data_IF_717458237028
#
_entry.id   IF_717458237028
#
_cell.length_a   1.000
_cell.length_b   1.000
_cell.length_c   1.000
_cell.angle_alpha   90.00
_cell.angle_beta   90.00
_cell.angle_gamma   90.00
#
_symmetry.space_group_name_H-M   'P 1'
#
loop_
_entity.id
_entity.type
_entity.pdbx_description
1 polymer ?
#
# COMPACT_ATOMS: atom_id res chain seq x y z
N UNK A 1 44.06 -0.90 -6.02
CA UNK A 1 42.19 -1.24 -6.12
C UNK A 1 41.70 -1.71 -5.41
N UNK A 2 41.51 -3.41 -5.76
CA UNK A 2 40.88 -4.33 -5.06
C UNK A 2 40.31 -4.36 -3.45
N UNK A 3 41.95 -4.10 -2.86
CA UNK A 3 42.10 -3.64 -1.50
C UNK A 3 41.20 -2.28 -1.05
N UNK A 4 41.35 -1.32 -1.98
CA UNK A 4 40.79 -0.12 -1.34
C UNK A 4 38.52 -0.08 -1.47
N UNK A 5 38.63 -1.36 -2.74
CA UNK A 5 37.18 -1.63 -2.07
C UNK A 5 36.80 -2.91 -1.49
N UNK A 6 37.65 -3.86 -1.33
CA UNK A 6 37.11 -4.25 0.13
C UNK A 6 37.64 -3.53 1.65
N UNK A 7 38.49 -2.97 1.75
CA UNK A 7 38.48 -1.77 2.65
C UNK A 7 37.10 -0.96 3.00
N UNK A 8 36.69 0.13 1.84
CA UNK A 8 35.52 0.18 1.80
C UNK A 8 34.03 -0.36 1.89
N UNK A 9 34.23 -1.55 1.58
CA UNK A 9 33.12 -2.79 1.47
C UNK A 9 33.29 -2.87 3.51
N UNK A 10 34.59 -3.07 3.65
CA UNK A 10 34.64 -3.25 5.42
C UNK A 10 34.08 -3.18 6.16
N UNK A 11 33.43 -0.95 5.85
CA UNK A 11 32.12 -0.41 6.45
C UNK A 11 30.76 -1.01 6.07
N UNK A 12 30.45 -2.12 7.29
CA UNK A 12 28.84 -2.72 7.56
C UNK A 12 27.36 -1.97 6.96
N UNK A 13 27.69 -0.40 6.92
CA UNK A 13 26.83 0.38 6.21
C UNK A 13 26.51 0.19 4.99
N UNK A 14 28.08 0.72 4.14
CA UNK A 14 28.58 0.27 2.91
C UNK A 14 27.54 -0.95 1.87
N UNK A 15 26.75 -1.18 1.35
CA UNK A 15 26.36 -2.31 0.14
C UNK A 15 27.18 -1.97 -1.22
N UNK A 16 27.69 -0.94 -1.33
CA UNK A 16 28.17 -0.89 -2.86
C UNK A 16 29.31 0.32 -2.92
N UNK A 17 30.66 -0.24 -3.23
CA UNK A 17 31.41 0.99 -3.55
C UNK A 17 32.17 0.94 -5.32
N UNK A 18 32.21 1.83 -5.66
CA UNK A 18 32.68 2.15 -6.94
C UNK A 18 34.35 2.81 -7.23
N UNK A 19 35.53 2.44 -7.95
CA UNK A 19 36.48 3.14 -8.62
C UNK A 19 36.07 4.12 -9.00
N UNK A 20 36.39 5.14 -8.46
CA UNK A 20 36.13 6.63 -9.16
C UNK A 20 37.56 7.54 -8.31
N UNK A 21 38.65 7.94 -9.42
CA UNK A 21 39.23 8.90 -9.15
C UNK A 21 40.62 8.52 -8.56
N UNK A 22 40.45 7.29 -8.67
CA UNK A 22 41.49 6.52 -8.20
C UNK A 22 41.40 5.83 -6.88
N UNK A 23 40.40 6.59 -6.05
CA UNK A 23 40.12 5.82 -4.72
C UNK A 23 38.43 4.82 -4.63
N UNK A 24 38.45 4.44 -3.69
CA UNK A 24 37.25 3.84 -3.63
C UNK A 24 35.85 4.50 -2.91
N UNK A 25 34.87 4.99 -3.78
CA UNK A 25 33.86 5.73 -3.08
C UNK A 25 32.65 4.87 -3.19
N UNK A 26 32.28 5.25 -1.62
CA UNK A 26 30.44 4.52 -1.05
C UNK A 26 29.43 5.09 -1.98
N UNK A 27 29.01 4.15 -3.05
CA UNK A 27 27.73 4.70 -3.87
C UNK A 27 26.31 4.10 -3.64
N UNK A 28 26.53 3.24 -2.59
CA UNK A 28 24.72 2.54 -2.12
C UNK A 28 25.39 2.34 -0.71
N UNK A 29 24.11 2.73 0.36
CA UNK A 29 24.29 2.18 1.57
C UNK A 29 22.92 1.32 1.42
N UNK A 30 23.15 0.19 2.58
CA UNK A 30 22.18 -0.79 3.11
C UNK A 30 20.87 -0.02 3.77
N UNK A 31 21.20 1.09 4.21
CA UNK A 31 20.26 2.03 4.55
C UNK A 31 19.09 2.49 3.66
N UNK A 32 19.51 2.77 2.31
CA UNK A 32 18.97 3.56 1.14
C UNK A 32 18.36 1.78 0.61
N UNK A 33 19.20 0.63 0.47
CA UNK A 33 18.34 -0.41 -0.10
C UNK A 33 17.15 -0.35 0.71
N UNK A 34 17.29 -0.68 1.77
CA UNK A 34 15.93 -1.37 2.39
C UNK A 34 15.17 -0.04 2.79
N UNK A 35 15.36 0.89 2.17
CA UNK A 35 14.41 1.70 2.83
C UNK A 35 13.89 1.98 0.59
N UNK A 36 14.06 1.42 -0.07
CA UNK A 36 14.08 1.27 -1.77
C UNK A 36 12.70 0.30 -1.68
N UNK A 37 13.10 -1.16 -0.87
CA UNK A 37 12.60 -2.29 -1.13
C UNK A 37 10.88 -1.95 0.14
N UNK A 38 11.05 -1.06 1.26
CA UNK A 38 10.68 -0.72 2.20
C UNK A 38 9.06 0.01 1.10
N UNK A 39 9.46 1.07 0.44
CA UNK A 39 8.76 1.86 -0.47
C UNK A 39 7.84 0.57 -1.51
N UNK A 40 8.61 -0.10 -2.40
CA UNK A 40 8.45 -0.96 -3.21
C UNK A 40 6.87 -1.86 -2.77
N UNK A 41 7.62 -2.46 -1.54
CA UNK A 41 6.94 -3.25 -0.48
C UNK A 41 5.37 -2.61 0.00
N UNK A 42 5.36 -1.49 0.44
CA UNK A 42 4.63 -0.57 0.61
C UNK A 42 3.20 -0.23 -0.57
N UNK A 43 4.12 0.36 -1.76
CA UNK A 43 3.46 0.89 -3.04
C UNK A 43 2.88 -0.55 -3.30
N UNK A 44 3.39 -1.92 -3.52
CA UNK A 44 2.68 -3.08 -4.01
C UNK A 44 1.57 -3.09 -2.91
N UNK A 45 1.14 -2.89 -1.82
CA UNK A 45 0.45 -2.88 -1.07
C UNK A 45 -0.65 -2.31 -1.53
N UNK A 46 -0.72 -0.74 -1.33
CA UNK A 46 -1.44 0.54 -1.74
C UNK A 46 -1.67 -0.13 -2.89
N UNK A 47 -1.14 -0.58 -3.60
CA UNK A 47 -1.95 -0.89 -5.29
C UNK A 47 -2.89 -1.75 -5.20
N UNK A 48 -2.69 -3.02 -4.75
CA UNK A 48 -3.61 -3.94 -3.97
C UNK A 48 -4.38 -3.53 -3.33
N UNK A 49 -4.98 -2.64 -2.50
CA UNK A 49 -5.69 -1.91 -1.89
C UNK A 49 -6.83 -1.33 -2.56
N UNK A 50 -6.11 -0.05 -3.22
CA UNK A 50 -6.59 0.64 -4.49
C UNK A 50 -7.57 -0.10 -5.66
N UNK A 51 -7.20 -1.15 -5.78
CA UNK A 51 -7.57 -2.18 -6.92
C UNK A 51 -8.95 -2.87 -6.17
N UNK A 52 -8.88 -2.99 -4.65
CA UNK A 52 -9.85 -4.19 -4.34
C UNK A 52 -10.87 -3.11 -3.84
N UNK A 53 -10.88 -1.61 -3.74
CA UNK A 53 -11.57 -0.14 -3.58
C UNK A 53 -11.93 0.25 -5.10
N UNK A 54 -11.96 -0.41 -6.04
CA UNK A 54 -12.61 -0.38 -7.48
C UNK A 54 -11.85 0.79 -8.36
N UNK A 55 -10.55 1.21 -7.94
CA UNK A 55 -9.90 2.19 -8.56
C UNK A 55 -8.88 1.76 -9.01
N UNK A 56 -7.85 2.34 -10.44
CA UNK A 56 -6.98 1.74 -10.87
C UNK A 56 -5.64 1.96 -10.41
N UNK A 57 -5.05 0.88 -9.84
CA UNK A 57 -3.82 0.37 -9.22
C UNK A 57 -2.50 0.92 -9.90
N UNK A 58 -2.49 1.57 -10.71
CA UNK A 58 -1.53 2.07 -11.62
C UNK A 58 -1.22 3.46 -11.24
N UNK A 59 -2.35 4.47 -10.40
CA UNK A 59 -2.13 5.26 -9.78
C UNK A 59 -1.52 5.61 -8.65
N UNK A 60 -1.17 4.44 -7.88
CA UNK A 60 -0.78 4.31 -6.87
C UNK A 60 1.05 4.88 -7.23
N UNK A 61 1.78 4.07 -8.32
CA UNK A 61 2.62 4.00 -8.95
C UNK A 61 3.14 5.40 -9.14
N UNK A 62 2.29 5.70 -10.31
CA UNK A 62 2.10 7.43 -10.70
C UNK A 62 2.29 8.52 -9.65
N UNK A 63 1.91 8.05 -8.56
CA UNK A 63 1.34 8.68 -6.97
C UNK A 63 2.55 8.51 -6.25
N UNK A 64 3.67 7.79 -6.38
CA UNK A 64 4.98 7.75 -5.56
C UNK A 64 6.29 8.35 -6.32
N UNK A 65 6.33 9.33 -7.32
CA UNK A 65 6.93 9.74 -7.75
C UNK A 65 6.55 11.39 -7.65
N UNK A 66 5.69 11.88 -7.57
CA UNK A 66 4.65 12.71 -7.17
C UNK A 66 4.94 13.42 -5.50
N UNK A 67 4.88 12.23 -4.56
CA UNK A 67 4.98 11.97 -3.30
C UNK A 67 6.83 11.96 -2.84
N UNK A 68 7.55 10.88 -3.57
CA UNK A 68 8.83 11.12 -2.72
C UNK A 68 9.61 12.13 -3.35
N UNK A 69 9.83 12.72 -4.89
CA UNK A 69 10.22 14.35 -4.75
C UNK A 69 9.99 15.24 -3.97
N UNK A 70 8.84 15.88 -3.78
CA UNK A 70 8.66 16.41 -2.41
C UNK A 70 8.95 16.39 -1.21
N UNK A 71 8.64 14.96 -0.75
CA UNK A 71 9.13 14.43 0.01
C UNK A 71 10.57 14.95 0.93
N UNK A 72 11.53 14.31 -0.45
CA UNK A 72 12.59 14.40 -0.04
C UNK A 72 13.33 16.03 -0.34
N UNK A 73 12.78 16.46 -1.15
CA UNK A 73 13.10 18.27 -0.68
C UNK A 73 12.64 18.82 0.08
N UNK A 74 11.36 18.28 0.50
CA UNK A 74 10.57 18.93 2.20
C UNK A 74 11.52 18.47 3.40
N UNK A 75 12.23 17.48 3.45
CA UNK A 75 12.45 16.87 4.54
C UNK A 75 14.25 17.63 4.20
N UNK A 76 14.94 17.96 3.22
CA UNK A 76 15.77 18.58 3.40
C UNK A 76 15.79 20.56 3.68
N UNK A 77 14.40 20.40 2.82
CA UNK A 77 14.46 21.99 3.16
C UNK A 77 14.34 22.37 4.15
N UNK A 78 13.57 21.63 5.41
CA UNK A 78 13.15 21.47 6.93
C UNK A 78 14.20 21.31 7.87
N UNK A 79 15.27 20.41 7.22
CA UNK A 79 16.37 20.24 7.84
C UNK A 79 16.66 21.48 7.59
N UNK A 80 17.46 22.09 7.18
CA UNK A 80 17.98 23.52 6.46
C UNK A 80 17.36 24.93 7.59
N UNK A 81 15.82 24.75 7.46
CA UNK A 81 15.40 25.47 8.17
C UNK A 81 15.35 25.81 9.51
N UNK A 82 15.47 24.46 10.08
CA UNK A 82 15.59 24.05 11.60
C UNK A 82 17.36 24.32 12.03
N UNK A 83 18.17 24.20 11.13
CA UNK A 83 19.49 24.63 11.39
C UNK A 83 19.77 26.21 11.49
N UNK A 84 18.94 26.91 10.37
CA UNK A 84 19.10 28.09 10.20
C UNK A 84 18.32 29.30 11.31
N UNK A 85 17.51 28.28 11.98
CA UNK A 85 16.53 28.70 13.20
C UNK A 85 17.18 28.57 14.57
N UNK A 86 18.41 27.34 14.16
CA UNK A 86 18.98 27.15 16.10
C UNK A 86 20.27 28.25 15.84
N UNK A 87 20.40 28.83 14.77
CA UNK A 87 21.82 29.36 15.01
C UNK A 87 23.18 28.95 14.51
N UNK A 88 22.94 28.08 14.23
CA UNK A 88 24.26 27.09 13.42
C UNK A 88 24.51 27.73 12.30
N UNK A 89 25.71 28.43 12.18
CA UNK A 89 25.64 28.98 10.65
C UNK A 89 26.42 28.04 9.43
N UNK A 90 25.95 26.26 9.46
CA UNK A 90 26.13 26.23 8.57
C UNK A 90 25.54 26.11 7.10
N UNK A 91 24.08 26.33 7.13
CA UNK A 91 23.83 26.72 6.09
C UNK A 91 23.48 28.67 5.89
N UNK A 92 23.69 28.98 4.79
CA UNK A 92 23.61 30.42 4.12
C UNK A 92 23.45 30.47 2.74
N UNK A 93 22.61 31.92 2.57
CA UNK A 93 21.66 31.58 1.55
C UNK A 93 22.97 32.45 0.68
N UNK A 94 24.07 31.96 0.57
CA UNK A 94 25.55 32.46 -0.14
C UNK A 94 25.80 31.00 -1.04
N UNK A 95 25.32 29.88 -0.09
CA UNK A 95 25.95 28.80 -0.89
C UNK A 95 24.04 27.99 -1.49
N UNK A 96 23.59 28.24 -2.16
CA UNK A 96 22.17 27.54 -2.47
C UNK A 96 21.94 26.17 -2.77
N UNK A 97 23.21 25.72 -3.71
CA UNK A 97 23.52 24.51 -4.09
C UNK A 97 23.60 23.48 -2.97
N UNK A 98 24.08 24.34 -1.81
CA UNK A 98 24.43 22.91 -0.56
C UNK A 98 23.10 22.82 0.43
N UNK A 99 22.11 23.73 0.38
CA UNK A 99 20.95 23.69 0.73
C UNK A 99 20.22 22.37 -0.06
N UNK A 100 20.15 22.49 -1.24
CA UNK A 100 19.39 21.85 -2.14
C UNK A 100 19.86 19.71 -1.97
N UNK A 101 21.61 20.10 -1.87
CA UNK A 101 22.10 18.58 -1.84
C UNK A 101 22.10 17.39 -0.99
N UNK A 102 21.55 16.44 -1.32
CA UNK A 102 20.82 15.65 -0.15
C UNK A 102 22.13 14.69 0.17
N UNK A 103 23.01 14.45 -0.44
CA UNK A 103 24.30 13.87 -0.43
C UNK A 103 25.41 14.57 0.72
N UNK A 104 24.79 15.77 1.57
CA UNK A 104 25.41 15.90 2.65
C UNK A 104 24.80 15.58 4.04
N UNK A 105 23.75 14.64 3.74
CA UNK A 105 23.46 13.67 5.02
C UNK A 105 21.83 15.25 5.49
N UNK A 106 21.71 14.94 7.01
CA UNK A 106 20.57 16.09 7.51
C UNK A 106 19.23 15.93 6.65
N UNK A 107 18.19 14.83 6.90
CA UNK A 107 17.00 15.34 6.25
C UNK A 107 15.97 14.96 7.53
N UNK A 108 15.04 15.69 7.72
CA UNK A 108 14.38 16.32 8.79
C UNK A 108 12.64 14.94 8.34
N UNK A 109 12.38 14.03 8.84
CA UNK A 109 11.28 13.26 8.78
C UNK A 109 10.02 14.20 8.36
N UNK A 110 9.81 15.07 9.72
CA UNK A 110 8.64 16.43 9.69
C UNK A 110 8.37 16.58 8.29
N UNK A 111 9.58 17.24 7.97
CA UNK A 111 9.41 18.48 6.55
C UNK A 111 9.00 17.31 5.15
N UNK A 112 9.40 16.22 5.40
CA UNK A 112 9.11 15.41 4.21
C UNK A 112 7.65 14.85 4.16
N UNK A 113 7.02 14.63 6.11
CA UNK A 113 5.80 14.14 5.30
C UNK A 113 4.87 15.30 5.56
N UNK A 114 4.95 16.19 5.81
CA UNK A 114 4.42 17.66 5.48
C UNK A 114 4.44 17.94 3.89
N UNK A 115 5.60 17.78 3.53
CA UNK A 115 5.67 17.77 1.80
C UNK A 115 5.17 16.85 0.50
N UNK A 116 5.05 15.63 1.47
CA UNK A 116 4.64 14.32 1.04
C UNK A 116 2.61 14.38 1.31
N UNK A 117 2.13 15.30 1.96
CA UNK A 117 1.29 15.14 2.17
C UNK A 117 0.37 16.38 1.00
N UNK A 118 1.18 17.55 1.19
CA UNK A 118 0.60 18.41 0.59
C UNK A 118 0.96 17.78 -0.96
N UNK A 119 1.52 16.78 -1.34
CA UNK A 119 2.08 16.68 -3.27
C UNK A 119 0.79 15.74 -3.05
N UNK A 120 0.39 14.56 -2.20
CA UNK A 120 -0.86 13.53 -2.34
C UNK A 120 -1.74 14.64 -2.47
N UNK A 121 -1.77 15.67 -1.81
CA UNK A 121 -3.78 16.04 -2.05
C UNK A 121 -4.07 17.08 -3.65
N UNK A 122 -2.22 17.47 -3.39
CA UNK A 122 -2.07 18.43 -5.02
C UNK A 122 -2.74 16.74 -6.21
N UNK A 123 -1.89 16.22 -6.23
CA UNK A 123 -2.42 14.67 -7.24
C UNK A 123 -3.98 14.30 -6.87
N UNK A 124 -4.28 13.83 -6.04
CA UNK A 124 -5.59 13.43 -5.95
C UNK A 124 -6.63 14.34 -6.74
N UNK A 125 -6.57 15.44 -6.08
CA UNK A 125 -7.29 16.76 -6.99
C UNK A 125 -6.83 16.44 -8.35
N UNK A 126 -5.51 16.45 -9.26
CA UNK A 126 -5.16 16.32 -10.45
C UNK A 126 -5.78 15.51 -10.99
N UNK A 127 -5.22 14.39 -10.56
CA UNK A 127 -6.05 13.07 -10.86
C UNK A 127 -7.62 12.84 -10.43
N UNK A 128 -8.17 13.72 -9.95
CA UNK A 128 -9.58 13.38 -9.31
C UNK A 128 -10.22 12.06 -9.05
N UNK A 129 -9.12 11.99 -7.78
CA UNK A 129 -9.35 10.21 -6.82
C UNK A 129 -9.55 10.96 -6.05
N UNK A 130 -10.36 9.87 -5.18
CA UNK A 130 -10.31 9.99 -3.75
C UNK A 130 -8.82 9.79 -2.64
N UNK A 131 -8.55 11.34 -2.34
CA UNK A 131 -7.01 11.51 -1.54
C UNK A 131 -7.12 10.60 -0.61
N UNK A 132 -8.25 10.12 0.25
CA UNK A 132 -8.69 9.38 1.35
C UNK A 132 -8.15 8.06 1.16
N UNK A 133 -8.94 7.31 0.14
CA UNK A 133 -8.33 6.45 -0.45
C UNK A 133 -7.11 5.91 -0.53
N UNK A 134 -6.29 7.02 -1.09
CA UNK A 134 -4.73 6.77 -1.51
C UNK A 134 -3.95 7.26 0.32
N UNK A 135 -4.45 7.98 1.08
CA UNK A 135 -4.32 8.20 2.24
C UNK A 135 -3.74 6.88 3.01
N UNK A 136 -5.30 6.31 3.19
CA UNK A 136 -5.88 5.09 3.76
C UNK A 136 -4.88 3.55 2.82
N UNK A 137 -4.35 3.64 1.86
CA UNK A 137 -3.63 2.86 1.02
C UNK A 137 -2.12 2.66 1.62
N UNK A 138 -1.44 4.50 1.62
CA UNK A 138 0.10 4.68 1.57
C UNK A 138 -0.16 4.29 2.91
N UNK A 139 -0.65 4.85 4.04
CA UNK A 139 -0.33 5.08 5.54
C UNK A 139 -0.33 3.39 6.08
N UNK A 140 -1.15 2.31 5.56
CA UNK A 140 -1.28 1.04 5.62
C UNK A 140 0.24 0.24 4.69
N UNK A 141 0.48 1.07 3.91
CA UNK A 141 1.59 0.59 2.78
C UNK A 141 3.34 1.14 3.85
N UNK A 142 2.93 2.18 4.25
CA UNK A 142 3.71 3.02 5.69
C UNK A 142 4.06 2.21 6.32
N UNK A 143 3.51 1.23 7.41
CA UNK A 143 3.37 0.45 8.67
C UNK A 143 4.76 -0.40 7.85
N UNK A 144 4.32 -1.19 6.58
CA UNK A 144 5.48 -1.95 6.11
C UNK A 144 6.54 -1.32 5.47
N UNK A 145 7.04 -0.19 5.34
CA UNK A 145 8.16 0.11 4.91
C UNK A 145 8.97 0.74 5.58
N UNK A 146 8.09 1.24 7.01
CA UNK A 146 8.84 1.45 8.34
C UNK A 146 9.17 0.54 8.98
N UNK A 147 8.85 -0.87 8.92
CA UNK A 147 9.09 -2.36 9.73
C UNK A 147 10.45 -2.20 8.79
N UNK A 148 10.25 -2.64 7.54
CA UNK A 148 11.37 -3.24 6.32
C UNK A 148 12.52 -2.10 6.86
N UNK A 149 12.65 -0.64 7.07
CA UNK A 149 13.34 -0.02 6.92
C UNK A 149 13.97 0.18 8.55
N UNK A 150 13.64 -0.52 9.60
CA UNK A 150 14.08 -1.26 11.01
C UNK A 150 15.16 -1.82 10.93
N UNK A 151 15.39 -2.83 9.84
CA UNK A 151 16.47 -3.60 9.22
C UNK A 151 17.77 -2.90 9.04
N UNK A 152 17.02 -1.86 8.31
CA UNK A 152 18.58 -0.74 7.84
C UNK A 152 19.11 0.25 9.24
N UNK A 153 18.23 0.23 10.16
CA UNK A 153 19.25 0.50 11.94
C UNK A 153 19.36 -0.82 12.64
N UNK A 154 19.17 -1.73 12.31
CA UNK A 154 19.88 -3.09 12.87
C UNK A 154 21.92 -3.29 11.78
N UNK A 155 20.84 -3.36 10.60
CA UNK A 155 22.49 -2.79 10.07
C UNK A 155 23.38 -1.72 10.36
N UNK A 156 22.94 -0.64 10.69
CA UNK A 156 24.35 0.19 10.94
C UNK A 156 24.19 0.40 12.71
N UNK A 157 23.91 -0.72 13.01
CA UNK A 157 23.54 -0.36 14.85
C UNK A 157 23.53 1.06 15.66
N UNK A 158 22.14 1.22 14.85
CA UNK A 158 21.37 2.64 15.38
C UNK A 158 20.42 2.09 15.93
N UNK A 159 19.70 3.18 16.80
CA UNK A 159 18.20 3.33 17.32
C UNK A 159 18.38 2.06 18.96
N UNK A 160 19.31 1.07 18.94
CA UNK A 160 19.81 0.65 20.13
C UNK A 160 18.97 0.83 21.50
N UNK A 161 18.40 0.49 22.34
CA UNK A 161 18.02 1.22 23.78
C UNK A 161 18.82 0.74 24.70
N UNK A 162 18.58 1.26 26.42
CA UNK A 162 19.90 1.16 27.26
C UNK A 162 20.08 -0.64 27.06
N UNK A 163 21.34 -0.65 27.82
CA UNK A 163 21.59 -1.97 28.36
C UNK A 163 21.10 -2.35 28.81
N UNK A 164 20.88 -4.28 28.36
CA UNK A 164 19.84 -4.89 29.51
C UNK A 164 20.79 -5.38 30.89
N UNK A 165 20.17 -6.25 31.88
CA UNK A 165 20.70 -6.68 32.83
C UNK A 165 20.92 -8.32 32.40
N UNK A 166 20.42 -8.66 31.31
CA UNK A 166 20.59 -10.64 30.86
C UNK A 166 21.76 -10.44 30.22
N UNK A 167 22.46 -11.46 30.62
CA UNK A 167 23.61 -12.31 29.95
C UNK A 167 23.25 -12.96 28.76
N UNK A 168 22.28 -13.64 28.46
CA UNK A 168 21.54 -13.61 27.62
C UNK A 168 20.97 -13.46 26.30
N UNK A 169 20.06 -12.11 26.53
CA UNK A 169 19.17 -11.65 25.96
C UNK A 169 19.54 -9.76 25.23
N UNK A 170 19.73 -9.70 24.31
CA UNK A 170 20.12 -8.88 23.62
C UNK A 170 21.24 -8.59 23.06
N UNK A 171 21.36 -7.61 21.85
CA UNK A 171 22.07 -7.16 20.97
C UNK A 171 23.80 -6.54 21.67
N UNK A 172 24.30 -7.21 21.06
CA UNK A 172 25.97 -7.08 21.09
C UNK A 172 26.59 -5.83 20.29
N UNK A 173 26.70 -4.73 21.16
CA UNK A 173 27.00 -3.27 20.70
C UNK A 173 28.16 -3.24 20.45
N UNK A 174 29.49 -2.92 19.36
CA UNK A 174 30.44 -3.40 19.57
C UNK A 174 31.10 -1.39 20.00
N UNK A 175 32.48 -1.10 20.44
CA UNK A 175 32.50 0.30 21.60
C UNK A 175 32.21 1.19 20.16
N UNK A 176 32.92 1.36 19.27
CA UNK A 176 33.00 2.22 18.22
C UNK A 176 31.49 2.90 17.63
N UNK A 177 30.55 1.88 18.15
CA UNK A 177 29.35 2.29 17.55
C UNK A 177 28.36 2.59 19.24
N UNK A 178 28.76 2.65 20.24
CA UNK A 178 28.13 2.80 21.25
C UNK A 178 27.98 4.22 21.20
N UNK A 179 26.67 4.77 21.98
CA UNK A 179 26.54 6.01 22.25
C UNK A 179 27.73 6.63 23.65
N UNK A 180 27.95 7.55 23.76
CA UNK A 180 29.28 8.39 24.37
C UNK A 180 28.86 7.39 25.95
N UNK A 181 27.49 7.90 26.30
CA UNK A 181 26.92 7.15 27.96
C UNK A 181 27.41 5.84 28.47
N UNK A 182 27.73 5.20 27.48
CA UNK A 182 27.93 3.51 27.38
C UNK A 182 29.23 2.87 26.56
N UNK A 183 30.05 4.23 26.51
CA UNK A 183 31.32 3.44 25.76
C UNK A 183 32.30 2.91 26.63
N UNK A 184 32.05 3.22 28.19
CA UNK A 184 32.93 2.36 29.15
C UNK A 184 32.53 0.68 29.28
N UNK A 185 31.17 0.35 28.96
CA UNK A 185 30.54 -0.66 29.25
C UNK A 185 31.08 -1.52 28.97
N UNK A 186 31.42 -2.96 29.83
CA UNK A 186 32.24 -4.12 29.19
C UNK A 186 31.92 -4.61 27.79
N UNK A 187 32.25 -5.56 27.08
CA UNK A 187 32.51 -5.80 25.35
C UNK A 187 31.30 -6.51 25.12
N UNK A 188 31.25 -7.56 26.20
CA UNK A 188 30.08 -8.63 26.60
C UNK A 188 28.60 -7.60 27.01
N UNK A 189 28.63 -6.43 27.23
CA UNK A 189 27.70 -5.74 27.38
C UNK A 189 26.22 -5.96 26.51
N UNK A 190 24.85 -6.43 26.69
CA UNK A 190 24.22 -6.62 25.67
C UNK A 190 23.26 -5.38 26.05
N UNK A 191 22.34 -4.78 24.63
CA UNK A 191 21.57 -3.95 24.95
C UNK A 191 20.18 -3.95 24.45
N UNK A 192 18.96 -3.66 24.51
CA UNK A 192 17.80 -3.58 24.02
C UNK A 192 17.71 -3.29 22.43
N UNK A 193 17.57 -4.51 21.60
CA UNK A 193 17.29 -3.92 20.16
C UNK A 193 15.76 -3.22 19.66
N UNK A 194 15.68 -2.14 20.30
CA UNK A 194 14.81 -1.47 20.31
C UNK A 194 14.25 -1.39 18.95
N UNK A 195 15.06 -0.78 17.82
CA UNK A 195 14.75 -1.19 16.63
C UNK A 195 13.93 -2.56 15.77
N UNK A 196 14.15 -3.73 16.69
CA UNK A 196 13.50 -4.64 16.71
C UNK A 196 12.00 -4.82 17.12
N UNK A 197 12.11 -4.20 18.42
CA UNK A 197 10.60 -4.33 19.28
C UNK A 197 9.46 -3.29 18.06
N UNK A 198 10.21 -2.15 17.20
CA UNK A 198 9.25 -0.96 16.59
C UNK A 198 9.25 -1.70 15.57
N UNK A 199 9.94 -2.70 14.78
CA UNK A 199 9.98 -3.70 13.62
C UNK A 199 8.74 -4.75 14.16
N UNK A 200 8.44 -5.05 14.94
CA UNK A 200 7.11 -6.07 15.13
C UNK A 200 6.20 -5.23 15.58
N UNK A 201 6.15 -4.50 16.74
CA UNK A 201 5.28 -3.45 17.18
C UNK A 201 4.08 -2.57 15.07
N UNK A 202 5.20 -1.86 14.64
CA UNK A 202 4.47 -1.86 12.88
C UNK A 202 3.98 -3.34 12.34
N UNK A 203 4.40 -4.59 12.15
CA UNK A 203 3.99 -5.14 11.48
C UNK A 203 3.14 -5.94 12.24
N UNK A 204 2.77 -5.88 13.52
CA UNK A 204 1.95 -6.37 14.08
C UNK A 204 0.35 -5.13 14.20
N UNK A 205 0.79 -3.89 14.30
CA UNK A 205 0.10 -2.69 13.75
C UNK A 205 -0.23 -3.15 12.43
N UNK A 206 -0.01 -3.41 11.51
CA UNK A 206 0.04 -3.45 10.09
C UNK A 206 -1.28 -4.87 9.94
N UNK A 207 -0.60 -5.99 10.62
CA UNK A 207 -1.66 -6.82 10.46
C UNK A 207 -2.98 -7.12 11.34
N UNK A 208 -3.30 -6.20 12.57
CA UNK A 208 -3.82 -5.95 13.05
C UNK A 208 -5.05 -5.15 12.35
N UNK A 209 -4.74 -3.63 11.34
CA UNK A 209 -5.53 -3.03 11.03
C UNK A 209 -5.66 -3.50 9.68
N UNK A 210 -4.85 -4.08 9.15
CA UNK A 210 -5.30 -5.41 7.57
C UNK A 210 -6.33 -6.61 8.19
N UNK A 211 -6.49 -7.20 9.20
CA UNK A 211 -7.41 -7.96 9.65
C UNK A 211 -8.37 -7.33 10.01
N UNK A 212 -8.99 -6.20 10.60
CA UNK A 212 -10.04 -5.39 10.95
C UNK A 212 -10.50 -4.70 9.68
N UNK A 213 -9.50 -4.67 8.66
CA UNK A 213 -9.90 -4.03 7.54
C UNK A 213 -10.78 -5.17 6.78
N UNK A 214 -10.29 -6.53 6.73
CA UNK A 214 -10.95 -7.03 6.05
C UNK A 214 -11.79 -7.94 6.95
N UNK A 215 -11.99 -8.06 7.98
CA UNK A 215 -13.56 -8.76 8.25
C UNK A 215 -14.60 -7.41 8.11
N UNK A 216 -14.37 -6.22 8.07
CA UNK A 216 -15.76 -5.25 8.04
C UNK A 216 -15.21 -4.06 7.05
N UNK A 217 -14.68 -4.56 5.60
CA UNK A 217 -14.71 -3.66 4.80
C UNK A 217 -15.58 -3.43 3.93
N UNK A 218 -17.19 -3.58 4.48
CA UNK A 218 -17.91 -2.88 4.32
C UNK A 218 -18.89 -1.90 4.98
N UNK A 219 -18.14 -1.43 5.97
CA UNK A 219 -18.39 -1.04 7.13
C UNK A 219 -17.17 0.34 7.35
N UNK A 220 -16.31 0.10 6.84
CA UNK A 220 -15.41 1.32 7.09
C UNK A 220 -14.91 1.90 6.31
N UNK A 221 -15.44 3.06 6.19
CA UNK A 221 -15.34 4.48 5.34
C UNK A 221 -13.89 4.98 5.08
N UNK A 222 -13.50 5.58 4.03
CA UNK A 222 -12.25 6.11 3.17
C UNK A 222 -12.36 7.21 4.21
N UNK A 223 -10.64 7.30 4.81
CA UNK A 223 -10.11 7.86 5.79
C UNK A 223 -9.53 7.34 7.20
N UNK A 224 -10.78 6.27 7.11
CA UNK A 224 -10.35 5.30 8.80
C UNK A 224 -8.81 4.99 8.72
N UNK A 225 -8.90 4.54 7.89
CA UNK A 225 -7.40 3.82 8.19
C UNK A 225 -6.45 4.77 8.61
N UNK A 226 -6.38 5.80 7.92
CA UNK A 226 -5.48 7.15 8.36
C UNK A 226 -5.32 7.41 9.92
N UNK A 227 -7.07 7.33 10.82
CA UNK A 227 -7.10 7.70 11.68
C UNK A 227 -6.84 6.64 13.00
N UNK A 228 -6.81 5.43 12.28
CA UNK A 228 -5.94 4.46 13.41
C UNK A 228 -4.47 4.02 13.20
N UNK A 229 -3.94 4.34 11.67
CA UNK A 229 -2.59 4.54 11.80
C UNK A 229 -2.16 5.61 12.68
N UNK A 230 -2.08 6.42 13.01
CA UNK A 230 -2.13 7.56 14.26
C UNK A 230 -2.11 7.54 15.26
N UNK A 231 -3.57 6.62 15.88
CA UNK A 231 -3.59 5.89 16.85
C UNK A 231 -2.08 4.95 17.20
N UNK A 232 -1.69 4.65 15.99
CA UNK A 232 -1.07 3.02 16.20
C UNK A 232 0.25 3.41 16.22
N UNK A 233 -0.01 4.83 15.69
CA UNK A 233 1.76 5.13 15.88
C UNK A 233 2.43 6.16 16.88
N UNK A 234 0.99 6.64 17.69
CA UNK A 234 1.45 7.27 19.02
C UNK A 234 1.34 5.88 20.15
N UNK A 235 0.93 5.35 20.00
CA UNK A 235 1.05 3.94 20.56
C UNK A 235 2.18 3.31 21.04
N UNK A 236 2.86 2.76 19.58
CA UNK A 236 4.24 2.15 19.04
C UNK A 236 4.94 3.58 19.48
N UNK A 237 5.18 4.76 19.51
CA UNK A 237 6.05 5.67 19.49
C UNK A 237 6.36 5.62 21.71
N UNK A 238 5.55 5.53 21.81
CA UNK A 238 4.98 5.55 23.30
C UNK A 238 5.55 4.50 24.02
N UNK A 239 5.28 3.25 23.43
CA UNK A 239 5.78 1.96 24.28
C UNK A 239 7.50 2.34 23.86
N UNK A 240 7.66 2.22 22.62
CA UNK A 240 9.37 2.45 21.94
C UNK A 240 10.12 3.29 22.91
N UNK A 241 9.52 4.68 23.64
CA UNK A 241 10.33 5.83 24.07
C UNK A 241 10.85 5.01 25.35
N UNK A 242 10.36 4.19 26.19
CA UNK A 242 10.68 3.66 27.13
C UNK A 242 12.23 3.11 27.27
N UNK A 243 12.74 3.10 25.81
CA UNK A 243 13.22 2.23 25.65
C UNK A 243 14.78 2.66 24.36
N UNK A 244 14.14 4.40 24.81
CA UNK A 244 15.06 5.24 23.77
C UNK A 244 16.12 6.16 25.07
N UNK A 245 17.42 5.57 25.33
CA UNK A 245 18.19 6.69 25.86
C UNK A 245 18.84 8.12 25.59
N UNK A 246 18.66 7.78 23.88
CA UNK A 246 19.02 9.56 23.18
C UNK A 246 18.13 10.81 23.05
N UNK A 247 17.22 10.61 23.64
CA UNK A 247 15.78 11.20 23.37
C UNK A 247 16.02 12.27 24.88
N UNK A 248 15.89 14.00 24.07
CA UNK A 248 16.27 14.88 24.60
C UNK A 248 14.96 15.26 25.30
N UNK A 249 14.55 15.76 26.88
CA UNK A 249 13.90 15.55 28.03
C UNK A 249 13.28 17.17 27.81
N UNK A 250 11.78 17.62 27.18
CA UNK A 250 11.41 18.51 26.86
C UNK A 250 11.30 19.12 27.99
N UNK A 251 10.51 18.81 29.17
CA UNK A 251 9.88 18.86 30.44
C UNK A 251 10.33 18.04 31.36
N UNK A 252 11.24 18.26 32.69
CA UNK A 252 11.45 17.67 33.90
C UNK A 252 10.28 17.63 34.73
N UNK A 253 9.63 16.78 35.16
CA UNK A 253 8.33 16.59 36.34
C UNK A 253 9.16 16.81 37.45
N UNK A 254 8.69 17.44 38.19
CA UNK A 254 9.03 17.66 39.84
C UNK A 254 9.57 16.08 40.31
N UNK A 255 8.99 15.12 40.04
CA UNK A 255 9.25 13.79 40.65
C UNK A 255 10.36 12.84 39.87
N UNK A 256 11.19 13.85 39.17
CA UNK A 256 12.35 13.35 38.78
C UNK A 256 11.85 12.67 36.84
N UNK A 257 11.05 12.52 36.29
CA UNK A 257 10.14 11.92 35.39
C UNK A 257 10.01 13.02 34.20
N UNK A 258 10.99 12.66 32.94
CA UNK A 258 11.26 13.45 31.77
C UNK A 258 10.13 12.84 30.57
N UNK A 259 9.55 14.27 29.94
CA UNK A 259 8.65 14.32 28.77
C UNK A 259 9.43 14.65 28.13
N UNK A 260 9.43 13.57 26.75
CA UNK A 260 10.43 14.16 25.85
C UNK A 260 9.65 14.52 24.47
N UNK A 261 9.91 14.80 23.48
CA UNK A 261 9.65 15.50 22.44
C UNK A 261 8.45 14.62 22.05
N UNK A 262 9.26 12.88 22.15
CA UNK A 262 8.14 12.39 21.41
C UNK A 262 7.52 11.38 21.95
N UNK A 263 6.84 12.14 23.52
CA UNK A 263 5.61 12.24 24.17
C UNK A 263 4.83 12.45 23.73
N UNK A 264 5.16 13.87 23.56
CA UNK A 264 4.06 15.04 23.11
C UNK A 264 3.75 14.79 21.86
N UNK A 265 4.52 14.64 20.54
CA UNK A 265 4.55 13.60 19.29
C UNK A 265 3.11 12.42 19.38
N UNK A 266 3.45 11.13 20.16
CA UNK A 266 2.63 10.44 20.75
C UNK A 266 1.21 10.62 21.08
N UNK A 267 1.18 11.93 21.56
CA UNK A 267 -0.30 12.51 22.63
C UNK A 267 -1.23 13.21 21.25
N UNK A 268 -0.14 14.18 20.01
CA UNK A 268 -0.65 14.40 19.32
C UNK A 268 -0.92 13.73 18.25
N UNK A 269 -0.60 13.06 18.10
CA UNK A 269 -0.72 11.55 17.11
C UNK A 269 -2.14 10.62 17.36
N UNK A 270 -2.05 10.61 19.00
CA UNK A 270 -3.06 10.11 19.26
C UNK A 270 -4.35 10.91 19.25
N UNK A 271 -4.46 12.43 19.59
CA UNK A 271 -5.64 12.80 19.54
C UNK A 271 -6.32 13.50 18.24
N UNK A 272 -5.35 13.60 17.51
CA UNK A 272 -5.49 13.91 15.70
C UNK A 272 -6.08 12.51 15.12
N UNK A 273 -6.11 11.52 15.49
CA UNK A 273 -6.36 10.17 15.15
C UNK A 273 -7.66 10.21 15.36
N UNK A 274 -7.98 10.14 17.26
CA UNK A 274 -9.16 10.29 17.60
C UNK A 274 -10.26 11.55 16.76
N UNK A 275 -9.63 12.48 16.63
CA UNK A 275 -10.74 13.36 15.84
C UNK A 275 -10.85 13.46 14.53
N UNK A 276 -9.88 12.62 13.87
CA UNK A 276 -10.32 11.88 12.64
C UNK A 276 -11.04 11.12 12.32
N UNK A 277 -11.45 10.11 13.24
CA UNK A 277 -12.31 9.14 13.60
C UNK A 277 -13.50 9.31 13.76
N UNK A 278 -13.45 10.33 15.08
CA UNK A 278 -14.69 10.35 15.85
C UNK A 278 -15.48 11.43 14.40
N UNK A 279 -15.00 12.20 13.38
CA UNK A 279 -15.25 12.92 12.20
C UNK A 279 -16.11 11.98 11.03
N UNK A 280 -15.28 11.05 11.19
CA UNK A 280 -15.36 9.85 9.69
C UNK A 280 -16.69 9.08 10.25
N UNK A 281 -16.69 9.04 11.17
CA UNK A 281 -17.96 8.19 11.87
C UNK A 281 -19.06 9.66 12.76
N UNK A 282 -18.97 10.48 11.82
CA UNK A 282 -20.51 11.61 11.79
C UNK A 282 -20.77 12.02 13.84
N UNK A 283 -19.91 11.93 14.16
CA UNK A 283 -20.01 12.14 15.34
C UNK A 283 -19.41 13.38 15.96
N UNK A 284 -18.46 13.64 15.33
CA UNK A 284 -17.97 15.67 14.84
C UNK A 284 -18.62 15.79 13.30
N UNK A 285 -18.67 17.22 13.34
CA UNK A 285 -18.58 17.67 11.80
C UNK A 285 -17.63 19.05 11.70
N UNK A 286 -17.17 18.96 11.05
CA UNK A 286 -15.89 20.07 10.77
C UNK A 286 -16.25 20.83 9.60
N UNK A 287 -16.46 21.91 9.77
CA UNK A 287 -17.23 22.50 8.94
C UNK A 287 -16.53 23.40 7.32
N UNK A 288 -15.18 22.86 7.77
CA UNK A 288 -14.44 23.30 6.17
C UNK A 288 -13.92 22.11 5.88
N UNK A 289 -14.59 20.96 6.02
CA UNK A 289 -14.33 20.02 4.93
C UNK A 289 -15.38 18.84 4.47
N UNK A 290 -15.79 18.77 3.19
CA UNK A 290 -16.31 18.08 2.52
C UNK A 290 -16.56 16.29 3.50
N UNK A 291 -18.01 16.34 3.49
CA UNK A 291 -18.37 15.47 4.38
C UNK A 291 -17.77 13.97 4.04
N UNK A 292 -17.76 12.65 5.12
CA UNK A 292 -17.28 11.76 4.55
C UNK A 292 -18.18 11.15 3.98
N UNK A 293 -18.19 10.05 3.49
CA UNK A 293 -18.66 8.93 2.91
C UNK A 293 -19.29 8.09 3.97
N UNK A 294 -20.35 7.78 4.03
CA UNK A 294 -21.60 7.27 5.47
C UNK A 294 -21.09 6.05 5.69
N UNK A 295 -21.24 5.27 6.94
CA UNK A 295 -21.34 3.72 6.83
C UNK A 295 -22.27 3.11 5.89
N UNK A 296 -23.79 4.05 5.31
CA UNK A 296 -24.97 3.14 4.62
C UNK A 296 -24.43 3.43 3.19
N UNK A 297 -23.66 4.24 2.77
CA UNK A 297 -23.32 4.47 1.47
C UNK A 297 -22.15 3.30 0.91
N UNK A 298 -21.49 3.17 2.22
CA UNK A 298 -20.43 2.23 1.74
C UNK A 298 -20.82 0.84 1.91
N UNK A 299 -22.02 0.78 2.64
CA UNK A 299 -22.99 -0.74 2.47
C UNK A 299 -23.28 -0.88 1.52
N UNK A 300 -24.00 0.06 0.81
CA UNK A 300 -24.96 -0.17 -0.38
C UNK A 300 -23.20 0.02 -1.94
N UNK A 301 -22.52 0.46 -1.46
CA UNK A 301 -21.35 0.40 -2.70
C UNK A 301 -21.43 -0.88 -2.90
N UNK A 302 -20.77 -1.72 -1.41
CA UNK A 302 -20.25 -3.20 -1.92
C UNK A 302 -21.52 -3.86 -1.93
N UNK A 303 -22.88 -3.87 -1.57
CA UNK A 303 -23.75 -4.53 -2.10
C UNK A 303 -24.16 -4.29 -3.92
N UNK A 304 -23.72 -3.20 -4.02
CA UNK A 304 -24.33 -2.89 -5.54
C UNK A 304 -22.75 -3.85 -6.29
N UNK A 305 -21.68 -3.63 -5.84
CA UNK A 305 -20.19 -4.44 -6.27
C UNK A 305 -20.67 -6.03 -6.68
N UNK A 306 -21.39 -6.24 -5.44
CA UNK A 306 -21.47 -7.54 -5.07
C UNK A 306 -22.06 -8.05 -5.86
N UNK A 307 -23.43 -7.62 -6.20
CA UNK A 307 -24.29 -7.83 -7.63
C UNK A 307 -24.01 -8.36 -8.85
N UNK A 308 -22.96 -6.58 -9.57
CA UNK A 308 -22.20 -6.87 -10.28
C UNK A 308 -21.36 -8.18 -10.93
N UNK A 309 -20.92 -8.42 -9.76
CA UNK A 309 -19.87 -9.40 -9.77
C UNK A 309 -20.42 -10.96 -9.94
N UNK A 310 -21.85 -10.87 -9.26
CA UNK A 310 -22.62 -12.00 -9.29
C UNK A 310 -23.26 -11.98 -10.75
N UNK A 311 -23.86 -11.09 -11.35
CA UNK A 311 -23.78 -11.06 -13.02
C UNK A 311 -23.03 -10.95 -13.99
N UNK A 312 -22.21 -11.06 -13.93
CA UNK A 312 -20.55 -11.26 -14.71
C UNK A 312 -20.30 -12.58 -14.32
N UNK A 313 -20.19 -12.97 -13.42
CA UNK A 313 -20.37 -14.30 -12.89
C UNK A 313 -21.21 -15.11 -14.20
N UNK A 314 -22.91 -14.91 -14.13
CA UNK A 314 -23.51 -15.76 -14.57
C UNK A 314 -23.78 -15.46 -15.99
N UNK A 315 -23.44 -14.10 -16.66
CA UNK A 315 -22.69 -14.64 -17.99
C UNK A 315 -21.85 -14.73 -18.55
N UNK A 316 -20.82 -15.40 -17.87
CA UNK A 316 -19.64 -15.83 -18.09
C UNK A 316 -19.42 -16.98 -18.43
N UNK A 317 -20.73 -17.44 -17.45
CA UNK A 317 -21.15 -19.34 -17.49
C UNK A 317 -21.76 -19.53 -18.15
N UNK A 318 -23.03 -18.68 -18.46
CA UNK A 318 -24.33 -18.82 -19.65
C UNK A 318 -22.64 -19.24 -21.41
N UNK A 319 -21.43 -18.08 -21.32
CA UNK A 319 -20.68 -18.19 -22.19
C UNK A 319 -20.33 -19.21 -23.06
N UNK A 320 -19.51 -19.52 -21.30
CA UNK A 320 -18.77 -20.87 -21.35
C UNK A 320 -19.84 -22.13 -21.75
N UNK A 321 -20.67 -22.12 -21.23
CA UNK A 321 -21.83 -23.63 -21.69
C UNK A 321 -22.06 -23.49 -22.86
N UNK A 322 -22.27 -22.19 -23.59
CA UNK A 322 -22.66 -22.11 -24.85
C UNK A 322 -21.63 -22.34 -26.04
N UNK A 323 -20.55 -22.06 -25.43
CA UNK A 323 -19.09 -22.53 -25.78
C UNK A 323 -18.88 -24.33 -25.98
N UNK A 324 -19.18 -24.73 -25.14
CA UNK A 324 -19.14 -26.43 -24.77
C UNK A 324 -20.20 -26.77 -25.72
N UNK A 325 -21.87 -26.50 -25.76
CA UNK A 325 -22.85 -26.92 -26.56
C UNK A 325 -22.31 -26.86 -28.09
N UNK A 326 -21.74 -25.73 -28.67
CA UNK A 326 -21.01 -25.62 -29.66
C UNK A 326 -19.53 -26.81 -30.11
N UNK A 327 -19.07 -26.77 -29.37
CA UNK A 327 -17.80 -28.06 -29.64
C UNK A 327 -18.29 -29.05 -29.69
N UNK A 328 -19.47 -29.43 -28.91
CA UNK A 328 -20.17 -30.58 -28.91
C UNK A 328 -20.44 -31.26 -29.99
N UNK A 329 -21.38 -29.72 -30.78
CA UNK A 329 -22.01 -30.14 -32.30
C UNK A 329 -20.93 -29.89 -32.96
N UNK A 330 -19.70 -29.62 -32.84
CA UNK A 330 -19.27 -29.33 -33.98
C UNK A 330 -18.06 -31.08 -34.11
N UNK A 331 -18.09 -31.31 -32.88
CA UNK A 331 -17.89 -32.83 -32.65
C UNK A 331 -18.48 -34.18 -33.17
N UNK A 332 -19.77 -33.88 -33.06
CA UNK A 332 -20.87 -35.04 -33.08
C UNK A 332 -20.85 -34.50 -34.76
N UNK A 333 -20.96 -33.25 -35.15
CA UNK A 333 -20.52 -33.33 -36.78
C UNK A 333 -19.89 -33.89 -37.73
N UNK A 334 -17.96 -33.42 -37.08
CA UNK A 334 -17.16 -34.75 -37.05
C UNK A 334 -17.70 -35.75 -37.28
N UNK A 335 -18.00 -36.44 -35.89
CA UNK A 335 -18.09 -37.68 -36.31
C UNK A 335 -19.14 -38.24 -37.36
N UNK A 336 -20.38 -38.05 -37.40
CA UNK A 336 -21.39 -37.81 -38.32
C UNK A 336 -20.29 -37.97 -39.94
N UNK A 337 -19.44 -37.19 -40.33
CA UNK A 337 -19.15 -36.63 -41.43
C UNK A 337 -17.73 -37.88 -41.72
N UNK A 338 -17.13 -38.61 -40.70
CA UNK A 338 -15.83 -39.39 -41.06
C UNK A 338 -17.03 -40.99 -41.26
N UNK A 339 -18.10 -41.25 -40.30
CA UNK A 339 -18.88 -42.28 -40.50
C UNK A 339 -19.52 -42.19 -41.63
N UNK A 340 -19.59 -41.54 -42.72
CA UNK A 340 -20.05 -41.15 -44.09
C UNK A 340 -19.11 -40.94 -45.12
N UNK A 341 -17.67 -41.52 -44.86
CA UNK A 341 -17.02 -42.27 -45.88
C UNK A 341 -17.37 -42.86 -46.87
N UNK A 342 -17.37 -43.36 -47.65
CA UNK A 342 -17.94 -44.69 -48.50
C UNK A 342 -16.59 -45.84 -48.17
N UNK A 343 -16.91 -46.92 -47.58
CA UNK A 343 -16.43 -47.71 -47.63
C UNK A 343 -16.85 -48.27 -49.28
N UNK A 344 -15.62 -48.38 -50.07
CA UNK A 344 -15.13 -48.57 -51.67
C UNK A 344 -15.44 -49.83 -51.62
N UNK A 345 -16.67 -50.41 -51.68
CA UNK A 345 -16.96 -51.51 -51.87
C UNK A 345 -18.76 -51.27 -52.85
N UNK A 346 -18.29 -52.00 -54.12
CA UNK A 346 -18.94 -51.61 -55.52
C UNK A 346 -20.47 -52.59 -55.32
N UNK A 347 -21.28 -51.91 -56.24
CA UNK A 347 -22.58 -52.63 -56.78
C UNK A 347 -23.55 -51.64 -57.49
N UNK A 348 -23.40 -51.27 -58.98
CA UNK A 348 -24.77 -51.10 -60.08
C UNK A 348 -26.05 -50.75 -59.61
N UNK A 349 -26.68 -50.08 -60.17
CA UNK A 349 -28.06 -50.16 -60.80
C UNK A 349 -28.82 -48.96 -61.06
N UNK A 350 -29.26 -48.66 -62.15
CA UNK A 350 -30.15 -47.91 -62.38
C UNK A 350 -31.29 -47.39 -61.23
N UNK A 351 -32.01 -45.99 -61.30
CA UNK A 351 -33.18 -45.60 -61.78
C UNK A 351 -33.99 -46.23 -60.11
N UNK A 352 -34.45 -45.02 -59.27
CA UNK A 352 -35.94 -44.13 -59.16
C UNK A 352 -35.80 -42.96 -58.41
N UNK A 353 -36.46 -42.23 -58.92
CA UNK A 353 -37.11 -40.12 -58.99
C UNK A 353 -38.14 -40.61 -57.67
N UNK A 354 -37.66 -40.38 -56.38
CA UNK A 354 -38.79 -40.47 -55.55
C UNK A 354 -38.20 -40.13 -53.97
N UNK A 355 -39.00 -38.26 -54.02
CA UNK A 355 -38.98 -37.68 -52.82
C UNK A 355 -38.65 -38.14 -51.68
N UNK A 356 -37.94 -37.44 -50.81
CA UNK A 356 -37.44 -36.62 -49.68
C UNK A 356 -37.63 -35.20 -49.28
N UNK A 357 -38.88 -34.27 -49.17
CA UNK A 357 -39.41 -33.51 -48.11
C UNK A 357 -39.65 -34.05 -47.13
N UNK A 358 -38.88 -34.39 -46.02
CA UNK A 358 -38.72 -33.98 -44.61
C UNK A 358 -36.88 -34.30 -43.83
N UNK A 359 -36.87 -33.18 -43.76
CA UNK A 359 -35.93 -33.19 -42.25
C UNK A 359 -35.28 -31.88 -42.36
N UNK A 360 -35.47 -30.80 -43.38
CA UNK A 360 -35.00 -29.52 -42.76
C UNK A 360 -36.26 -28.36 -42.10
N UNK A 361 -37.34 -28.73 -42.25
CA UNK A 361 -38.39 -28.05 -41.37
C UNK A 361 -38.40 -28.50 -39.89
N UNK A 362 -38.05 -29.52 -39.06
CA UNK A 362 -37.79 -29.93 -37.93
C UNK A 362 -36.94 -28.83 -37.24
N UNK A 363 -35.58 -28.72 -37.84
CA UNK A 363 -34.42 -27.76 -37.68
C UNK A 363 -34.67 -26.64 -37.29
N UNK A 364 -35.60 -25.45 -38.37
CA UNK A 364 -35.83 -24.52 -38.75
C UNK A 364 -37.16 -24.32 -37.18
N UNK A 365 -38.04 -24.99 -36.92
CA UNK A 365 -38.67 -24.94 -36.08
C UNK A 365 -38.43 -24.96 -34.38
N UNK A 366 -37.57 -25.37 -34.09
CA UNK A 366 -37.00 -25.68 -32.83
C UNK A 366 -35.99 -24.69 -32.88
N UNK A 367 -35.26 -24.01 -33.36
CA UNK A 367 -34.31 -22.89 -33.31
C UNK A 367 -35.31 -21.28 -32.96
N UNK A 368 -37.08 -21.34 -33.63
CA UNK A 368 -37.83 -20.65 -33.53
C UNK A 368 -38.24 -19.85 -32.14
N UNK A 369 -38.54 -21.32 -32.06
CA UNK A 369 -39.01 -21.83 -30.54
C UNK A 369 -38.11 -21.14 -29.66
N UNK A 370 -36.86 -21.50 -29.78
CA UNK A 370 -35.71 -20.87 -28.46
C UNK A 370 -35.25 -19.56 -28.46
N UNK A 371 -35.77 -18.74 -29.50
CA UNK A 371 -35.79 -17.26 -29.75
C UNK A 371 -36.55 -16.87 -28.85
N UNK A 372 -37.55 -17.76 -29.06
CA UNK A 372 -38.99 -16.62 -28.81
C UNK A 372 -39.28 -16.53 -27.18
N UNK A 373 -38.86 -17.51 -26.09
CA UNK A 373 -38.74 -17.67 -25.03
C UNK A 373 -37.33 -16.66 -24.38
N UNK A 374 -36.57 -16.88 -25.42
CA UNK A 374 -35.08 -15.90 -24.68
C UNK A 374 -35.65 -14.38 -25.20
N UNK A 375 -36.91 -14.27 -25.67
CA UNK A 375 -37.39 -12.85 -25.70
C UNK A 375 -38.42 -12.31 -24.43
N UNK A 376 -39.35 -13.26 -24.73
CA UNK A 376 -39.95 -13.25 -23.13
C UNK A 376 -39.35 -13.58 -21.72
N UNK A 377 -38.69 -13.57 -21.70
CA UNK A 377 -37.43 -13.64 -20.44
C UNK A 377 -36.92 -11.99 -19.95
N UNK A 378 -36.41 -11.80 -21.06
CA UNK A 378 -36.11 -10.14 -21.09
C UNK A 378 -36.86 -9.53 -20.48
N UNK A 379 -37.87 -9.41 -21.07
CA UNK A 379 -39.30 -8.36 -21.15
C UNK A 379 -39.63 -8.51 -19.36
N UNK A 380 -40.31 -9.40 -18.58
CA UNK A 380 -40.15 -9.73 -17.68
C UNK A 380 -39.68 -9.39 -16.60
N UNK A 381 -38.14 -9.16 -16.45
CA UNK A 381 -37.30 -8.63 -15.36
C UNK A 381 -37.41 -6.97 -15.39
N UNK A 382 -37.79 -6.43 -16.41
CA UNK A 382 -37.25 -4.94 -16.52
C UNK A 382 -38.78 -4.41 -15.73
N UNK A 383 -38.69 -3.93 -14.17
CA UNK A 383 -39.36 -3.30 -13.64
C UNK A 383 -39.19 -2.21 -14.26
N UNK A 384 -39.98 -0.47 -14.00
CA UNK A 384 -40.00 0.36 -14.80
C UNK A 384 -39.50 1.44 -13.49
N UNK A 385 -38.12 1.71 -13.68
CA UNK A 385 -37.76 3.18 -12.43
C UNK A 385 -38.94 4.05 -12.72
N UNK A 386 -39.31 4.42 -12.16
CA UNK A 386 -39.79 5.92 -11.11
C UNK A 386 -38.90 6.96 -11.72
N UNK A 387 -39.25 7.52 -12.81
CA UNK A 387 -39.00 8.98 -12.73
C UNK A 387 -38.88 9.84 -12.15
N UNK A 388 -38.06 10.15 -10.87
CA UNK A 388 -37.98 11.50 -10.37
C UNK A 388 -37.43 12.69 -10.51
N UNK A 389 -37.10 13.57 -10.87
CA UNK A 389 -36.81 14.87 -11.25
C UNK A 389 -37.93 15.54 -10.83
N UNK A 390 -38.11 17.24 -10.95
CA UNK A 390 -36.85 18.23 -10.49
C UNK A 390 -36.97 18.46 -9.02
N UNK A 391 -35.96 19.56 -8.88
CA UNK A 391 -35.60 20.40 -8.19
C UNK A 391 -34.54 20.95 -8.11
N UNK A 392 -34.21 22.23 -8.97
CA UNK A 392 -32.88 23.38 -8.34
C UNK A 392 -33.38 23.81 -7.07
N UNK A 393 -32.03 24.07 -6.36
CA UNK A 393 -31.60 25.47 -5.59
C UNK A 393 -30.27 24.79 -4.85
#
# INVERSE_FOLDING_TARGET
MWDAILTCMADRRVALCIPWGGEAVPLIYWYGITAAIGIFAGAFYAAQHVKNEGDDPDLVWDALLWILIPALLGGRLWYVFADMLGGDSAFSFARPLEIINPRLGGMNIFGGAVFGIIALIIYGRIRKIDTWLMADAGLMGLLIGQAIGRVGNFINVELYGPPTESTWFGMLVPAQYRLPDFASLPADARFHPTMIYEMVLLLAAFGLLYYLYKQNEDRIVRGTLVGAYLLSAGAIRFVVEFFRPDQPALIVLQNGNEISTSHVMSIVYVVVGIVLLLERYSVIRIPFWEAPQTVEEREEWFRQRERERRRAERLAAREAAREERRRARAEQAERYAEERQPSDHEADGEHEDETLDADESDVAEEAIVAESEDAAEGEAEAEPEEEKTPTQS
#
